data_IF_854890592444
#
_entry.id   IF_854890592444
#
_cell.length_a   1.000
_cell.length_b   1.000
_cell.length_c   1.000
_cell.angle_alpha   90.00
_cell.angle_beta   90.00
_cell.angle_gamma   90.00
#
_symmetry.space_group_name_H-M   'P 1'
#
loop_
_entity.id
_entity.type
_entity.pdbx_description
1 polymer ?
#
# COMPACT_ATOMS: atom_id res chain seq x y z
N UNK A 1 69.40 22.17 53.20
CA UNK A 1 69.23 20.91 52.12
C UNK A 1 67.91 20.50 51.80
N UNK A 2 67.47 20.80 50.84
CA UNK A 2 67.13 19.49 49.67
C UNK A 2 65.85 19.14 50.10
N UNK A 3 64.50 18.49 49.55
CA UNK A 3 64.48 18.94 48.01
C UNK A 3 63.21 18.71 47.57
N UNK A 4 62.71 19.18 46.13
CA UNK A 4 61.26 19.27 46.07
C UNK A 4 60.13 18.45 46.59
N UNK A 5 58.86 18.93 46.60
CA UNK A 5 58.40 19.73 45.20
C UNK A 5 57.14 20.20 45.19
N UNK A 6 56.69 20.67 44.78
CA UNK A 6 55.24 22.06 44.37
C UNK A 6 54.15 20.73 44.23
N UNK A 7 52.97 20.97 44.38
CA UNK A 7 52.23 20.67 43.70
C UNK A 7 50.52 20.98 43.87
N UNK A 8 50.65 22.01 43.75
CA UNK A 8 48.89 22.49 43.75
C UNK A 8 47.89 22.14 42.90
N UNK A 9 46.56 21.79 43.12
CA UNK A 9 45.89 21.48 42.18
C UNK A 9 45.33 20.71 41.26
N UNK A 10 44.23 19.82 41.47
CA UNK A 10 43.31 19.06 40.79
C UNK A 10 41.91 19.56 41.04
N UNK A 11 42.33 20.42 39.33
CA UNK A 11 40.46 21.01 39.11
C UNK A 11 40.56 19.81 38.16
N UNK A 12 39.33 19.09 38.49
CA UNK A 12 38.72 17.94 37.67
C UNK A 12 38.26 18.73 36.32
N UNK A 13 39.30 19.10 35.26
CA UNK A 13 38.96 20.12 34.16
C UNK A 13 38.36 18.62 32.94
N UNK A 14 37.02 18.86 32.60
CA UNK A 14 36.74 18.27 31.21
C UNK A 14 37.07 17.46 30.37
N UNK A 15 35.34 17.11 30.43
CA UNK A 15 35.50 16.27 28.86
C UNK A 15 34.20 16.46 28.61
N UNK A 16 34.05 17.61 27.87
CA UNK A 16 32.16 17.76 27.27
C UNK A 16 31.88 16.52 26.53
N UNK A 17 30.90 16.56 27.09
CA UNK A 17 29.71 15.32 26.53
C UNK A 17 28.58 16.32 25.88
N UNK A 18 28.54 17.31 24.88
CA UNK A 18 27.73 18.17 24.68
C UNK A 18 26.15 17.22 23.95
N UNK A 19 25.03 17.09 24.87
CA UNK A 19 23.66 16.83 24.38
C UNK A 19 23.31 17.97 23.29
N UNK A 20 23.45 17.34 21.76
CA UNK A 20 22.89 18.05 21.02
C UNK A 20 21.51 18.04 20.82
N UNK A 21 20.59 18.63 21.47
CA UNK A 21 19.19 19.27 21.25
C UNK A 21 18.82 18.19 20.41
N UNK A 22 18.14 16.87 20.55
CA UNK A 22 16.89 16.31 20.28
C UNK A 22 15.88 16.86 20.74
N UNK A 23 15.49 17.88 19.91
CA UNK A 23 13.81 18.16 19.98
C UNK A 23 12.98 17.10 19.65
N UNK A 24 12.64 16.55 21.03
CA UNK A 24 11.85 15.74 21.13
C UNK A 24 10.66 15.77 20.28
N UNK A 25 10.17 15.83 19.01
CA UNK A 25 9.08 15.92 18.08
C UNK A 25 8.24 15.13 19.09
N UNK A 26 6.74 15.32 20.04
CA UNK A 26 6.41 15.03 20.11
C UNK A 26 5.13 14.19 19.07
N UNK A 27 5.09 12.54 19.63
CA UNK A 27 4.45 12.23 18.21
C UNK A 27 2.51 12.63 18.37
N UNK A 28 2.42 12.88 16.86
CA UNK A 28 1.20 12.91 16.47
C UNK A 28 0.06 12.77 16.67
N UNK A 29 0.19 11.65 17.44
CA UNK A 29 -1.30 11.19 18.01
C UNK A 29 -1.81 11.53 19.55
N UNK A 30 -0.96 12.44 19.88
CA UNK A 30 -1.74 13.01 21.25
C UNK A 30 -2.96 14.35 21.00
N UNK A 31 -3.55 14.31 20.07
CA UNK A 31 -4.51 15.14 19.71
C UNK A 31 -5.52 14.71 18.73
N UNK A 32 -6.88 14.40 19.74
CA UNK A 32 -7.78 14.71 19.03
C UNK A 32 -8.94 14.65 19.91
N UNK A 33 -9.74 15.53 20.19
CA UNK A 33 -11.00 16.21 20.94
C UNK A 33 -12.17 15.15 20.90
N UNK A 34 -12.54 14.98 22.62
CA UNK A 34 -13.76 13.80 22.57
C UNK A 34 -15.09 15.10 22.43
N UNK A 35 -16.14 14.35 21.42
CA UNK A 35 -17.00 14.59 21.84
C UNK A 35 -18.18 13.41 21.37
N UNK A 36 -18.72 13.19 22.61
CA UNK A 36 -19.62 12.11 22.90
C UNK A 36 -21.00 12.78 22.65
N UNK A 37 -22.37 12.43 21.97
CA UNK A 37 -23.08 12.71 22.57
C UNK A 37 -24.13 11.26 22.38
N UNK A 38 -24.66 10.68 23.17
CA UNK A 38 -25.12 9.81 23.52
C UNK A 38 -26.45 10.16 23.31
N UNK A 39 -27.44 9.04 22.56
CA UNK A 39 -28.75 8.82 22.74
C UNK A 39 -29.25 7.29 22.69
N UNK A 40 -30.49 7.34 23.45
CA UNK A 40 -30.52 5.81 23.92
C UNK A 40 -31.38 4.63 23.19
N UNK A 41 -30.76 3.57 23.27
CA UNK A 41 -31.44 2.06 23.22
C UNK A 41 -30.82 1.18 22.05
N UNK A 42 -31.29 0.62 22.15
CA UNK A 42 -30.40 -1.05 21.61
C UNK A 42 -28.70 -1.37 21.83
N UNK A 43 -29.18 -2.85 22.14
CA UNK A 43 -27.54 -3.30 22.86
C UNK A 43 -26.49 -2.78 21.41
N UNK A 44 -24.81 -2.70 22.17
CA UNK A 44 -24.53 -2.23 21.37
C UNK A 44 -23.99 -3.24 20.24
N UNK A 45 -24.37 -3.47 19.28
CA UNK A 45 -23.82 -3.94 17.85
C UNK A 45 -22.24 -3.70 18.06
N UNK A 46 -21.47 -5.03 18.14
CA UNK A 46 -20.06 -4.72 17.66
C UNK A 46 -20.34 -4.89 16.42
N UNK A 47 -19.80 -3.77 15.53
CA UNK A 47 -19.67 -3.86 14.33
C UNK A 47 -18.11 -3.45 13.96
N UNK A 48 -17.55 -5.33 14.21
CA UNK A 48 -15.58 -5.04 14.19
C UNK A 48 -15.85 -5.72 12.51
N UNK A 49 -14.81 -5.06 11.66
CA UNK A 49 -14.88 -5.43 10.76
C UNK A 49 -14.33 -6.59 10.51
N UNK A 50 -14.55 -7.57 9.70
CA UNK A 50 -14.15 -8.79 9.21
C UNK A 50 -13.13 -8.85 7.91
N UNK A 51 -11.59 -9.60 8.03
CA UNK A 51 -10.95 -9.70 6.95
C UNK A 51 -11.69 -10.65 6.16
N UNK A 52 -11.53 -10.53 4.94
CA UNK A 52 -12.56 -10.89 3.71
C UNK A 52 -11.66 -10.74 2.54
N UNK A 53 -12.27 -11.09 1.61
CA UNK A 53 -11.41 -10.92 0.31
C UNK A 53 -11.53 -9.37 -0.51
N UNK A 54 -11.93 -8.45 0.25
CA UNK A 54 -12.28 -7.11 -0.14
C UNK A 54 -13.11 -6.99 -1.43
N UNK A 55 -13.68 -7.66 -1.80
CA UNK A 55 -14.65 -7.27 -2.80
C UNK A 55 -14.78 -6.16 -3.40
N UNK A 56 -14.98 -5.05 -2.35
CA UNK A 56 -15.17 -4.19 -3.02
C UNK A 56 -14.20 -2.98 -2.90
N UNK A 57 -13.13 -3.52 -3.18
CA UNK A 57 -11.94 -3.07 -3.34
C UNK A 57 -11.47 -2.51 -4.90
N UNK A 58 -11.06 -1.53 -5.64
CA UNK A 58 -10.62 -1.21 -6.53
C UNK A 58 -9.52 -1.84 -6.80
N UNK A 59 -9.11 -3.06 -7.66
CA UNK A 59 -7.91 -3.89 -7.84
C UNK A 59 -7.33 -4.24 -9.34
N UNK A 60 -7.48 -2.94 -9.93
CA UNK A 60 -6.89 -3.64 -11.24
C UNK A 60 -5.25 -4.08 -11.30
N UNK A 61 -4.74 -4.33 -12.18
CA UNK A 61 -3.33 -5.18 -12.36
C UNK A 61 -2.92 -4.38 -13.82
N UNK A 62 -3.71 -4.07 -14.66
CA UNK A 62 -3.11 -3.17 -15.76
C UNK A 62 -2.61 -4.24 -16.96
N UNK A 63 -3.11 -5.40 -16.26
CA UNK A 63 -3.06 -6.56 -17.48
C UNK A 63 -3.31 -6.09 -18.88
N UNK A 64 -2.51 -5.69 -19.77
CA UNK A 64 -2.34 -5.61 -21.45
C UNK A 64 -2.88 -4.26 -21.80
N UNK A 65 -2.46 -3.47 -20.67
CA UNK A 65 -3.50 -2.45 -21.03
C UNK A 65 -2.52 -1.01 -20.33
N UNK A 66 -1.35 -1.47 -19.93
CA UNK A 66 -0.42 -0.54 -19.56
C UNK A 66 0.11 0.67 -20.65
N UNK A 67 0.49 0.57 -21.52
CA UNK A 67 0.74 1.74 -22.19
C UNK A 67 -0.32 2.29 -22.46
N UNK A 68 -1.41 2.15 -22.98
CA UNK A 68 -2.81 2.99 -23.19
C UNK A 68 -3.29 3.87 -21.81
N UNK A 69 -2.92 2.94 -20.40
CA UNK A 69 -2.80 3.66 -19.38
C UNK A 69 -1.66 5.17 -19.05
N UNK A 70 -0.83 4.59 -19.30
CA UNK A 70 0.31 5.21 -19.23
C UNK A 70 0.25 6.75 -20.09
N UNK A 71 -0.36 6.64 -21.78
CA UNK A 71 -0.20 7.79 -22.50
C UNK A 71 -1.72 7.95 -22.29
N UNK A 72 -2.46 8.38 -21.87
CA UNK A 72 -4.00 8.61 -20.99
C UNK A 72 -3.45 9.40 -20.25
N UNK A 73 -2.70 8.54 -19.03
CA UNK A 73 -2.33 9.72 -18.13
C UNK A 73 -1.23 10.71 -17.93
N UNK A 74 -0.48 10.78 -18.87
CA UNK A 74 0.51 11.79 -19.38
C UNK A 74 -0.42 12.78 -20.05
N UNK A 75 -1.22 12.60 -21.26
CA UNK A 75 -1.65 13.34 -21.71
C UNK A 75 -2.71 14.61 -21.56
N UNK A 76 -3.68 13.92 -20.07
CA UNK A 76 -4.44 14.75 -19.65
C UNK A 76 -4.85 14.13 -18.01
N UNK A 77 -5.23 13.30 -17.71
CA UNK A 77 -5.76 12.27 -16.46
C UNK A 77 -4.92 12.90 -15.25
N UNK A 78 -3.62 12.93 -14.98
CA UNK A 78 -2.55 13.25 -14.09
C UNK A 78 -2.79 14.94 -13.70
N UNK A 79 -3.21 15.76 -14.67
CA UNK A 79 -3.14 16.90 -14.63
C UNK A 79 -4.70 17.29 -13.75
N UNK A 80 -5.76 16.91 -14.99
CA UNK A 80 -7.43 16.97 -14.08
C UNK A 80 -7.50 16.49 -12.81
N UNK A 81 -6.61 15.22 -12.23
CA UNK A 81 -6.53 14.90 -10.86
C UNK A 81 -6.03 15.94 -9.86
N UNK A 82 -5.01 16.57 -10.63
CA UNK A 82 -3.79 17.73 -9.64
C UNK A 82 -5.08 18.59 -9.59
N UNK A 83 -5.34 19.06 -10.25
CA UNK A 83 -6.46 20.24 -10.82
C UNK A 83 -7.60 20.29 -9.40
N UNK A 84 -8.30 19.08 -9.27
CA UNK A 84 -9.24 18.96 -8.64
C UNK A 84 -8.63 18.66 -7.33
N UNK A 85 -7.73 17.87 -6.57
CA UNK A 85 -7.79 17.95 -5.65
C UNK A 85 -6.32 17.99 -5.24
N UNK A 86 -6.53 19.57 -3.99
CA UNK A 86 -5.33 19.41 -3.72
C UNK A 86 -4.60 18.86 -2.24
N UNK A 87 -4.81 17.92 -2.32
CA UNK A 87 -3.76 17.46 -1.13
C UNK A 87 -3.05 16.06 -2.25
N UNK A 88 -3.20 16.24 -3.36
CA UNK A 88 -2.72 15.53 -4.28
C UNK A 88 -2.26 15.90 -4.47
N UNK A 89 -2.51 17.23 -5.50
CA UNK A 89 -1.42 17.97 -5.94
C UNK A 89 -0.36 17.98 -5.52
N UNK A 90 -0.34 18.79 -3.77
CA UNK A 90 0.82 19.44 -3.51
C UNK A 90 1.49 17.94 -2.44
N UNK A 91 0.93 17.01 -2.55
CA UNK A 91 1.86 15.36 -2.23
C UNK A 91 2.47 15.31 -3.65
N UNK A 92 2.13 15.24 -4.73
CA UNK A 92 2.69 14.62 -6.15
C UNK A 92 3.80 15.92 -6.16
N UNK A 93 3.87 17.06 -6.43
CA UNK A 93 4.85 17.96 -6.90
C UNK A 93 6.14 18.24 -5.97
N UNK A 94 5.55 17.85 -4.46
CA UNK A 94 6.58 17.28 -3.39
C UNK A 94 7.39 16.60 -3.51
N UNK A 95 6.28 14.75 -4.21
CA UNK A 95 7.67 13.90 -4.18
C UNK A 95 8.04 13.61 -5.47
N UNK A 96 7.97 14.71 -6.17
CA UNK A 96 8.50 14.93 -7.02
C UNK A 96 9.73 16.06 -7.05
N UNK A 97 9.74 16.85 -6.36
CA UNK A 97 10.69 17.62 -5.94
C UNK A 97 11.93 16.59 -5.75
N UNK A 98 11.57 15.59 -4.54
CA UNK A 98 12.17 14.48 -3.94
C UNK A 98 12.97 13.54 -4.85
N UNK A 99 12.02 12.78 -5.67
CA UNK A 99 12.20 12.50 -6.87
C UNK A 99 13.44 12.93 -7.15
N UNK A 100 13.67 13.88 -8.51
CA UNK A 100 14.57 14.65 -8.98
C UNK A 100 15.77 14.69 -8.51
N UNK A 101 15.54 15.14 -7.02
CA UNK A 101 16.77 15.13 -6.25
C UNK A 101 17.49 13.90 -5.52
N UNK A 102 16.99 12.20 -5.55
CA UNK A 102 17.82 11.18 -4.92
C UNK A 102 17.40 10.21 -5.98
N UNK A 103 17.10 10.58 -7.26
CA UNK A 103 16.64 9.35 -8.23
C UNK A 103 18.50 9.14 -8.66
N UNK A 104 19.59 9.98 -8.83
CA UNK A 104 20.50 9.90 -9.21
C UNK A 104 21.02 8.56 -8.48
N UNK A 105 20.79 8.85 -7.27
CA UNK A 105 21.64 7.14 -6.44
C UNK A 105 20.62 6.16 -6.24
N UNK A 106 19.78 5.75 -7.18
CA UNK A 106 19.30 4.63 -7.05
C UNK A 106 19.86 3.64 -8.68
N UNK A 107 19.69 2.44 -8.61
CA UNK A 107 19.39 1.55 -9.22
C UNK A 107 18.25 1.18 -9.85
N UNK A 108 17.54 1.59 -10.99
CA UNK A 108 16.56 1.53 -11.19
C UNK A 108 15.92 -0.05 -12.40
N UNK A 109 14.84 -0.83 -12.35
CA UNK A 109 15.05 -1.71 -13.47
C UNK A 109 14.50 -1.45 -14.73
N UNK A 110 14.92 -1.65 -15.59
CA UNK A 110 13.71 -1.64 -16.71
C UNK A 110 13.17 -1.30 -16.94
N UNK A 111 12.34 0.02 -18.13
CA UNK A 111 10.79 0.43 -18.24
C UNK A 111 10.34 1.29 -16.63
N UNK A 112 11.47 1.27 -15.86
CA UNK A 112 10.84 2.18 -14.35
C UNK A 112 11.21 3.51 -14.85
N UNK A 113 9.93 4.54 -14.83
CA UNK A 113 9.85 5.89 -15.35
C UNK A 113 9.63 6.68 -13.91
N UNK A 114 10.30 7.79 -13.98
CA UNK A 114 10.15 9.05 -12.68
C UNK A 114 8.85 8.75 -12.30
N UNK A 115 7.91 8.51 -12.97
CA UNK A 115 6.38 8.75 -11.99
C UNK A 115 5.98 7.38 -11.18
N UNK A 116 6.72 6.47 -11.16
CA UNK A 116 6.66 5.19 -10.71
C UNK A 116 7.21 5.46 -9.45
N UNK A 117 8.47 6.13 -9.40
CA UNK A 117 9.33 6.64 -8.11
C UNK A 117 8.37 7.54 -7.04
N UNK A 118 7.99 8.81 -8.10
CA UNK A 118 6.97 9.90 -7.52
C UNK A 118 5.61 9.18 -6.70
N UNK A 119 5.42 8.33 -7.61
CA UNK A 119 3.81 7.34 -6.63
C UNK A 119 4.32 6.97 -5.49
N UNK A 120 5.16 6.28 -5.72
CA UNK A 120 6.29 5.45 -3.92
C UNK A 120 5.72 6.63 -3.14
N UNK A 121 6.67 7.56 -3.61
CA UNK A 121 7.36 8.36 -2.36
C UNK A 121 5.68 9.74 -2.16
N UNK A 122 4.97 9.70 -3.20
CA UNK A 122 3.48 10.26 -2.96
C UNK A 122 3.11 9.29 -1.84
N UNK A 123 2.97 8.38 -1.95
CA UNK A 123 2.13 7.72 -0.97
C UNK A 123 2.82 7.44 0.27
N UNK A 124 4.27 7.52 -0.08
CA UNK A 124 5.12 7.19 1.61
C UNK A 124 4.91 8.45 2.65
N UNK A 125 4.81 9.41 1.87
CA UNK A 125 4.46 11.40 2.96
C UNK A 125 3.88 11.25 3.52
N UNK A 126 4.70 10.89 4.92
CA UNK A 126 4.12 11.80 6.29
C UNK A 126 3.70 12.57 6.15
N UNK A 127 3.10 13.06 7.73
CA UNK A 127 2.76 14.41 7.75
C UNK A 127 1.17 14.49 8.80
N UNK A 128 0.24 15.85 8.44
CA UNK A 128 -0.75 15.83 9.79
C UNK A 128 -2.29 15.59 8.72
N UNK A 129 -1.51 15.29 7.67
CA UNK A 129 -2.90 14.68 6.67
C UNK A 129 -1.91 13.71 5.50
N UNK A 130 -1.67 12.60 5.91
CA UNK A 130 -0.84 11.86 4.93
C UNK A 130 -1.74 11.45 3.63
N UNK A 131 -1.34 11.14 2.20
CA UNK A 131 -2.37 11.24 0.92
C UNK A 131 -2.38 9.28 1.43
N UNK A 132 -2.11 8.65 1.69
CA UNK A 132 -1.89 7.24 1.66
C UNK A 132 -3.26 7.18 2.08
N UNK A 133 -4.27 7.62 3.62
CA UNK A 133 -5.27 7.42 4.11
C UNK A 133 -6.10 7.61 3.51
N UNK A 134 -6.32 8.69 3.13
CA UNK A 134 -7.18 8.94 1.49
C UNK A 134 -7.68 8.55 0.26
N UNK A 135 -6.42 7.80 0.08
CA UNK A 135 -6.17 7.33 -0.96
C UNK A 135 -6.52 5.67 -0.51
N UNK A 136 -6.29 4.97 0.30
CA UNK A 136 -6.27 3.96 0.99
C UNK A 136 -8.17 3.10 0.98
N UNK A 137 -8.58 4.38 1.87
CA UNK A 137 -9.73 4.62 1.85
C UNK A 137 -10.82 4.43 0.29
N UNK A 138 -10.31 5.67 -0.66
CA UNK A 138 -10.98 5.29 -1.77
C UNK A 138 -10.39 4.41 -2.59
N UNK A 139 -9.58 3.68 -2.67
CA UNK A 139 -9.36 2.43 -2.89
C UNK A 139 -10.24 1.16 -2.66
N UNK A 140 -10.25 1.26 -1.48
CA UNK A 140 -11.32 0.11 -0.49
C UNK A 140 -13.09 0.41 -1.37
N UNK A 141 -13.21 1.47 -1.36
CA UNK A 141 -14.64 1.72 -1.40
C UNK A 141 -14.93 1.68 -3.34
N UNK A 142 -13.66 1.88 -4.33
CA UNK A 142 -13.79 2.26 -5.44
C UNK A 142 -14.39 0.81 -6.35
N UNK A 143 -14.14 -0.28 -5.70
CA UNK A 143 -14.69 -1.19 -6.51
C UNK A 143 -16.12 -2.26 -6.30
N UNK A 144 -16.92 -1.16 -5.43
CA UNK A 144 -18.61 -1.23 -5.37
C UNK A 144 -18.91 -1.13 -6.71
N UNK A 145 -18.44 -0.60 -7.56
CA UNK A 145 -18.93 -0.69 -9.34
C UNK A 145 -17.66 -0.29 -10.21
N UNK A 146 -17.78 -0.90 -11.50
CA UNK A 146 -17.36 0.50 -12.47
C UNK A 146 -17.60 1.87 -12.89
N UNK A 147 -18.84 2.34 -12.66
CA UNK A 147 -19.75 3.02 -12.47
C UNK A 147 -19.21 3.96 -11.35
N UNK A 148 -19.34 3.76 -9.91
CA UNK A 148 -18.33 4.28 -8.80
C UNK A 148 -17.04 4.49 -8.88
N UNK A 149 -16.23 3.83 -9.58
CA UNK A 149 -14.84 4.05 -9.88
C UNK A 149 -14.80 5.22 -10.93
N UNK A 150 -15.43 5.15 -12.14
CA UNK A 150 -15.16 6.07 -12.92
C UNK A 150 -15.72 7.67 -12.23
N UNK A 151 -16.84 7.48 -11.96
CA UNK A 151 -17.36 8.77 -11.40
C UNK A 151 -16.88 9.33 -9.96
N UNK A 152 -16.65 8.10 -9.49
CA UNK A 152 -16.03 8.99 -7.96
C UNK A 152 -14.26 8.88 -7.62
N UNK A 153 -13.89 7.69 -8.15
CA UNK A 153 -12.31 7.61 -7.49
C UNK A 153 -11.26 8.76 -8.08
N UNK A 154 -10.61 9.05 -7.51
CA UNK A 154 -9.75 10.43 -8.01
C UNK A 154 -8.14 10.06 -8.14
N UNK A 155 -8.62 9.23 -7.76
CA UNK A 155 -6.55 8.82 -7.64
C UNK A 155 -6.43 7.30 -8.82
N UNK A 156 -6.99 7.57 -9.88
CA UNK A 156 -6.62 6.54 -11.54
C UNK A 156 -5.22 6.91 -11.48
N UNK A 157 -4.39 8.00 -11.83
CA UNK A 157 -2.89 8.06 -11.86
C UNK A 157 -2.37 7.65 -10.85
N UNK A 158 -2.26 7.58 -9.70
CA UNK A 158 -1.64 7.40 -8.24
C UNK A 158 -2.01 5.84 -8.18
N UNK A 159 -2.73 5.44 -8.35
CA UNK A 159 -3.54 3.57 -8.27
C UNK A 159 -2.27 2.98 -9.28
N UNK A 160 -2.56 3.96 -10.99
CA UNK A 160 -1.80 3.05 -11.87
C UNK A 160 -0.22 3.21 -11.51
N UNK A 161 -0.16 3.91 -11.40
CA UNK A 161 1.66 4.22 -11.23
C UNK A 161 2.10 3.22 -10.15
N UNK A 162 1.40 3.52 -9.18
CA UNK A 162 1.87 2.34 -7.57
C UNK A 162 1.67 1.08 -8.01
N UNK A 163 0.65 0.77 -8.40
CA UNK A 163 0.76 -0.36 -9.45
C UNK A 163 1.98 -0.78 -9.69
N UNK A 164 2.30 0.06 -11.16
CA UNK A 164 3.25 -0.27 -11.97
C UNK A 164 4.51 -0.49 -11.51
N UNK A 165 4.60 0.15 -10.47
CA UNK A 165 5.90 0.38 -9.46
C UNK A 165 6.55 -1.00 -8.98
N UNK A 166 5.35 -1.83 -8.03
CA UNK A 166 5.49 -2.71 -7.34
C UNK A 166 6.08 -3.43 -8.51
N UNK A 167 4.81 -3.66 -9.29
CA UNK A 167 5.30 -4.73 -10.60
C UNK A 167 6.66 -4.93 -10.97
N UNK A 168 6.96 -3.77 -11.02
CA UNK A 168 8.46 -3.17 -11.57
C UNK A 168 9.83 -3.56 -10.87
N UNK A 169 9.36 -3.49 -9.85
CA UNK A 169 10.37 -3.32 -8.83
C UNK A 169 10.11 -4.96 -8.03
N UNK A 170 8.99 -5.89 -8.06
CA UNK A 170 9.22 -7.26 -7.40
C UNK A 170 9.66 -8.24 -7.58
N UNK A 171 10.59 -8.58 -6.44
CA UNK A 171 11.54 -9.55 -6.58
C UNK A 171 11.02 -11.35 -6.79
N UNK A 172 11.87 -11.88 -7.08
CA UNK A 172 11.14 -13.34 -6.75
C UNK A 172 10.53 -13.93 -5.48
N UNK A 173 9.53 -14.79 -5.27
CA UNK A 173 8.68 -14.75 -4.55
C UNK A 173 9.62 -16.05 -3.57
N UNK A 174 10.48 -16.86 -3.96
CA UNK A 174 11.00 -17.56 -3.27
C UNK A 174 12.49 -16.44 -2.02
N UNK A 175 12.74 -15.74 -2.72
CA UNK A 175 13.34 -14.55 -1.87
C UNK A 175 12.14 -13.87 -0.80
N UNK A 176 11.62 -13.16 -1.56
CA UNK A 176 11.17 -12.12 -0.26
C UNK A 176 10.03 -13.01 0.85
N UNK A 177 9.74 -14.27 0.27
CA UNK A 177 8.60 -15.00 1.02
C UNK A 177 9.50 -15.54 2.52
N UNK A 178 10.83 -15.67 2.15
CA UNK A 178 11.86 -15.97 3.47
C UNK A 178 11.90 -15.05 4.29
N UNK A 179 11.56 -14.11 4.27
CA UNK A 179 11.69 -12.37 5.06
C UNK A 179 10.04 -12.16 5.74
N UNK A 180 9.48 -12.12 6.90
CA UNK A 180 8.78 -12.08 7.82
C UNK A 180 9.12 -10.33 7.44
N UNK A 181 7.16 -9.94 7.20
CA UNK A 181 6.90 -8.37 7.97
C UNK A 181 6.05 -8.42 8.22
N UNK A 182 6.07 -7.28 9.07
CA UNK A 182 4.64 -7.20 9.86
C UNK A 182 3.93 -5.50 10.02
N UNK A 183 2.51 -5.19 10.20
CA UNK A 183 1.50 -4.36 10.34
C UNK A 183 1.19 -3.95 11.69
N UNK A 184 0.95 -3.65 12.21
CA UNK A 184 0.29 -3.00 13.50
C UNK A 184 -0.82 -1.96 12.68
N UNK A 185 -2.18 -2.19 13.51
CA UNK A 185 -2.84 -1.62 12.73
C UNK A 185 -4.26 -0.73 14.51
N UNK A 186 -4.01 0.26 14.43
CA UNK A 186 -4.79 0.82 15.90
C UNK A 186 -6.65 1.08 15.39
N UNK A 187 -6.99 0.55 16.51
CA UNK A 187 -8.44 1.52 16.27
C UNK A 187 -9.37 0.27 15.54
N UNK A 188 -8.54 -0.80 15.39
CA UNK A 188 -9.57 -2.20 14.19
C UNK A 188 -8.89 -3.15 14.94
N UNK A 189 -9.79 -3.97 15.24
CA UNK A 189 -10.38 -5.31 15.57
C UNK A 189 -10.65 -6.05 14.57
N UNK A 190 -9.87 -6.21 13.67
CA UNK A 190 -10.53 -7.40 12.63
C UNK A 190 -10.96 -8.75 13.26
N UNK A 191 -11.89 -9.21 13.36
CA UNK A 191 -12.33 -10.27 13.49
C UNK A 191 -11.95 -11.78 13.19
N UNK A 192 -11.19 -12.85 13.02
CA UNK A 192 -11.10 -13.95 12.45
C UNK A 192 -11.46 -14.70 11.53
N UNK A 193 -11.28 -14.35 10.65
CA UNK A 193 -12.35 -15.48 9.95
C UNK A 193 -12.01 -17.03 9.93
N UNK A 194 -12.14 -17.83 9.24
CA UNK A 194 -11.95 -19.35 9.50
C UNK A 194 -10.20 -19.82 9.16
N UNK A 195 -9.77 -20.84 9.95
CA UNK A 195 -7.82 -21.27 10.00
C UNK A 195 -8.52 -21.64 9.00
N UNK A 196 -7.27 -21.31 7.37
CA UNK A 196 -7.40 -21.78 6.37
C UNK A 196 -8.24 -20.54 5.37
N UNK A 197 -8.34 -19.79 5.63
CA UNK A 197 -9.56 -18.66 4.86
C UNK A 197 -8.94 -18.24 3.92
N UNK A 198 -8.94 -17.16 3.18
CA UNK A 198 -8.46 -16.66 2.10
C UNK A 198 -9.09 -14.96 2.45
N UNK A 199 -7.86 -14.31 2.34
CA UNK A 199 -8.12 -13.06 2.87
C UNK A 199 -7.07 -12.32 1.50
N UNK A 200 -7.46 -10.54 1.83
CA UNK A 200 -6.81 -9.81 1.40
C UNK A 200 -7.32 -8.29 2.08
N UNK A 201 -6.12 -7.54 2.07
CA UNK A 201 -6.58 -6.30 2.84
C UNK A 201 -7.25 -5.36 1.53
N UNK A 202 -7.74 -5.54 0.20
CA UNK A 202 -8.72 -4.17 -0.21
C UNK A 202 -8.22 -2.69 0.07
N UNK A 203 -6.68 -2.81 0.10
CA UNK A 203 -5.75 -1.57 -0.04
C UNK A 203 -4.53 -1.74 -0.59
N UNK A 204 -3.62 -0.64 -0.73
CA UNK A 204 -2.05 -1.00 -0.60
C UNK A 204 -1.95 -0.88 0.88
N UNK A 205 -0.97 -2.41 1.29
CA UNK A 205 -1.18 -2.59 2.25
C UNK A 205 0.52 -2.32 3.33
N UNK A 206 0.86 -1.17 3.74
CA UNK A 206 2.28 -0.89 3.84
C UNK A 206 2.38 -2.03 5.24
N UNK A 207 3.61 -2.11 5.46
CA UNK A 207 4.28 -3.22 6.48
C UNK A 207 5.94 -2.92 6.39
N UNK A 208 6.15 -3.38 7.49
CA UNK A 208 7.60 -3.24 8.03
C UNK A 208 8.57 -4.51 8.10
N UNK A 209 9.44 -4.32 7.91
CA UNK A 209 10.74 -5.14 7.96
C UNK A 209 11.08 -5.12 9.67
N UNK A 210 10.75 -4.30 10.30
CA UNK A 210 10.97 -3.62 12.05
C UNK A 210 9.22 -4.07 12.67
N UNK A 211 9.59 -5.05 13.25
CA UNK A 211 8.36 -5.55 13.86
C UNK A 211 8.07 -4.37 15.38
N UNK A 212 9.22 -3.75 15.66
CA UNK A 212 8.68 -2.31 16.59
C UNK A 212 8.38 -1.28 15.88
N UNK A 213 8.57 -1.00 14.49
CA UNK A 213 8.21 0.39 13.93
C UNK A 213 6.72 0.05 13.32
N UNK A 214 6.47 -1.52 13.54
CA UNK A 214 5.17 -2.02 12.84
C UNK A 214 4.12 -1.88 13.67
N UNK A 215 4.62 -2.45 15.34
CA UNK A 215 4.29 -2.11 17.04
C UNK A 215 3.79 -0.65 17.20
N UNK A 216 4.54 0.07 16.54
CA UNK A 216 4.62 1.67 16.94
C UNK A 216 2.92 2.41 16.01
N UNK A 217 2.75 1.25 14.86
CA UNK A 217 1.44 1.84 14.21
C UNK A 217 0.13 1.54 14.86
N UNK A 218 0.36 0.38 15.72
CA UNK A 218 -0.87 -0.27 16.59
C UNK A 218 -0.79 -1.16 16.88
N UNK A 219 -1.41 -2.36 17.85
CA UNK A 219 -1.74 -3.31 18.57
C UNK A 219 -2.96 -3.69 18.71
N UNK A 220 -4.01 -3.20 18.10
CA UNK A 220 -5.32 -3.39 17.80
C UNK A 220 -5.57 -4.59 17.44
N UNK A 221 -5.24 -4.72 16.14
CA UNK A 221 -4.63 -6.22 15.21
C UNK A 221 -3.28 -5.66 14.86
N UNK A 222 -2.22 -7.38 15.29
CA UNK A 222 -1.28 -7.52 14.77
C UNK A 222 -0.74 -8.12 13.76
N UNK A 223 -0.43 -7.97 12.20
CA UNK A 223 -0.11 -8.76 11.86
C UNK A 223 1.08 -9.69 11.14
N UNK A 224 1.65 -11.20 11.46
CA UNK A 224 2.85 -11.77 10.54
C UNK A 224 2.72 -11.79 9.40
N UNK A 225 3.13 -11.35 8.09
CA UNK A 225 2.85 -11.48 6.91
C UNK A 225 4.50 -12.24 6.53
N UNK A 226 4.11 -13.56 5.48
CA UNK A 226 4.98 -13.94 4.07
C UNK A 226 4.56 -13.41 3.17
N UNK A 227 4.74 -12.28 2.54
CA UNK A 227 4.46 -11.93 1.04
C UNK A 227 5.35 -12.04 -0.01
N UNK A 228 4.55 -12.71 -1.39
CA UNK A 228 5.63 -12.61 -2.51
C UNK A 228 5.03 -11.38 -3.36
N UNK A 229 4.45 -10.57 -2.98
CA UNK A 229 4.11 -9.37 -4.01
C UNK A 229 4.44 -8.48 -3.29
N UNK A 230 4.83 -8.11 -2.31
CA UNK A 230 5.32 -6.78 -1.26
C UNK A 230 6.36 -6.28 -1.88
N UNK A 231 7.08 -5.26 -1.90
CA UNK A 231 7.96 -4.59 -1.98
C UNK A 231 8.90 -4.30 -1.38
N UNK A 232 10.28 -4.20 -0.67
CA UNK A 232 11.25 -3.19 -0.20
C UNK A 232 10.97 -1.97 -0.87
N UNK A 233 10.13 -1.11 0.11
CA UNK A 233 10.13 0.20 -0.73
C UNK A 233 11.09 1.60 0.57
N UNK A 234 12.05 1.33 1.36
CA UNK A 234 13.23 1.97 2.39
C UNK A 234 13.58 2.91 1.35
N UNK A 235 14.64 2.86 0.00
CA UNK A 235 14.84 3.39 -0.95
C UNK A 235 14.04 4.79 -1.95
N UNK A 236 12.95 4.31 -1.71
CA UNK A 236 12.23 5.12 -2.85
C UNK A 236 11.01 5.72 -1.81
N UNK A 237 11.52 6.14 -0.42
CA UNK A 237 10.35 6.27 1.13
C UNK A 237 10.37 7.54 1.32
N UNK A 238 9.78 8.64 1.85
CA UNK A 238 10.18 9.46 2.40
C UNK A 238 10.92 9.42 4.40
N UNK A 239 10.22 8.41 4.24
CA UNK A 239 10.81 7.75 5.78
C UNK A 239 11.98 6.08 5.87
N UNK A 240 12.94 6.23 5.16
CA UNK A 240 13.76 4.69 5.37
C UNK A 240 13.66 4.34 6.25
N UNK A 241 13.71 4.66 7.16
CA UNK A 241 13.58 3.65 8.91
C UNK A 241 12.62 3.12 9.09
N UNK A 242 11.34 3.33 8.77
CA UNK A 242 10.20 2.55 8.64
C UNK A 242 10.32 1.30 8.04
N UNK A 243 11.60 0.91 7.61
CA UNK A 243 11.82 -0.54 6.56
C UNK A 243 10.90 -0.82 5.79
N UNK A 244 9.94 -0.19 4.78
CA UNK A 244 8.52 -0.31 4.33
C UNK A 244 8.52 -0.83 3.81
N UNK A 245 7.46 -2.44 3.47
CA UNK A 245 7.34 -3.05 2.61
C UNK A 245 6.04 -3.13 2.20
N UNK A 246 5.87 -2.41 0.68
CA UNK A 246 4.84 -2.29 0.34
C UNK A 246 3.85 -3.48 -0.09
N UNK A 247 2.51 -4.03 0.00
CA UNK A 247 1.85 -5.24 -0.56
C UNK A 247 0.88 -4.55 -1.38
N UNK A 248 0.70 -4.97 -2.95
CA UNK A 248 -0.23 -4.76 -4.05
C UNK A 248 -1.84 -5.05 -3.26
N UNK A 249 -2.60 -4.33 -3.58
CA UNK A 249 -4.04 -4.33 -3.62
C UNK A 249 -4.66 -5.88 -3.81
N UNK A 250 -3.90 -6.37 -4.67
CA UNK A 250 -4.16 -7.80 -5.84
C UNK A 250 -3.92 -9.06 -4.85
N UNK A 251 -2.91 -8.63 -3.84
CA UNK A 251 -2.44 -10.18 -3.64
C UNK A 251 -3.36 -11.12 -2.39
N UNK A 252 -3.38 -12.11 -2.52
CA UNK A 252 -4.48 -13.16 -1.94
C UNK A 252 -3.35 -14.07 -0.55
N UNK A 253 -3.81 -13.67 0.33
CA UNK A 253 -3.13 -15.08 1.49
C UNK A 253 -4.04 -16.12 2.02
N UNK A 254 -3.60 -16.47 2.32
CA UNK A 254 -3.92 -17.81 3.46
C UNK A 254 -4.30 -17.26 4.96
N UNK A 255 -4.99 -17.80 5.71
CA UNK A 255 -4.86 -17.21 6.60
C UNK A 255 -4.27 -18.59 7.86
N UNK A 256 -3.35 -18.27 8.60
CA UNK A 256 -2.34 -19.71 8.87
C UNK A 256 -2.73 -19.90 10.63
N UNK A 257 -2.74 -18.75 10.69
CA UNK A 257 -2.81 -18.81 12.52
C UNK A 257 -3.75 -17.45 12.72
N UNK A 258 -4.47 -17.37 13.85
CA UNK A 258 -4.81 -16.65 14.71
C UNK A 258 -5.20 -16.53 16.03
N UNK A 259 -4.91 -15.26 16.69
CA UNK A 259 -4.77 -15.36 18.49
C UNK A 259 -5.81 -14.53 18.55
N UNK A 260 -7.03 -14.07 19.55
CA UNK A 260 -7.59 -13.60 19.97
C UNK A 260 -7.52 -12.74 21.24
N UNK A 261 -6.97 -11.67 21.71
CA UNK A 261 -6.94 -11.65 23.68
C UNK A 261 -8.02 -10.50 23.58
N UNK A 262 -8.28 -10.09 24.72
CA UNK A 262 -9.24 -8.69 25.29
C UNK A 262 -8.46 -7.95 24.48
N UNK A 263 -7.13 -7.33 24.19
CA UNK A 263 -6.64 -6.76 24.30
C UNK A 263 -6.14 -5.93 22.87
N UNK A 264 -6.06 -7.11 21.58
CA UNK A 264 -5.57 -7.29 20.72
C UNK A 264 -6.02 -8.79 19.83
N UNK A 265 -6.43 -8.49 18.67
CA UNK A 265 -5.97 -9.90 17.39
C UNK A 265 -4.64 -10.02 16.53
N UNK A 266 -3.95 -11.17 16.92
CA UNK A 266 -2.64 -11.39 15.89
C UNK A 266 -3.41 -12.14 14.76
N UNK A 267 -2.47 -12.19 13.82
CA UNK A 267 -3.13 -12.95 12.27
C UNK A 267 -1.53 -13.14 11.65
N UNK A 268 -1.41 -14.38 11.31
CA UNK A 268 -0.59 -14.95 10.97
C UNK A 268 -0.99 -15.05 9.44
N UNK A 269 -0.26 -14.18 8.13
CA UNK A 269 -1.08 -14.38 6.84
C UNK A 269 0.30 -14.77 5.95
N UNK A 270 -0.05 -15.85 5.03
CA UNK A 270 0.88 -16.43 4.25
C UNK A 270 0.46 -16.29 2.93
N UNK A 271 1.30 -15.81 1.53
CA UNK A 271 0.89 -15.45 0.50
C UNK A 271 0.57 -16.58 -0.35
N UNK A 272 -0.44 -16.46 -1.00
CA UNK A 272 -0.91 -17.79 -1.73
C UNK A 272 0.03 -18.47 -2.89
N UNK A 273 1.01 -17.17 -3.17
CA UNK A 273 1.55 -17.17 -5.10
C UNK A 273 0.83 -16.49 -5.68
N UNK A 274 -0.40 -16.05 -5.24
CA UNK A 274 -1.44 -15.83 -6.33
C UNK A 274 -1.96 -14.38 -6.19
N UNK A 275 -2.58 -13.86 -7.26
CA UNK A 275 -3.62 -12.80 -7.59
C UNK A 275 -4.79 -12.93 -7.17
N UNK A 276 -5.65 -11.86 -7.05
CA UNK A 276 -7.02 -11.78 -7.50
C UNK A 276 -7.46 -10.59 -7.72
N UNK A 277 -8.37 -10.11 -8.79
CA UNK A 277 -8.56 -8.79 -9.13
C UNK A 277 -10.11 -9.34 -9.58
N UNK A 278 -10.66 -8.16 -9.46
CA UNK A 278 -12.32 -8.25 -9.92
C UNK A 278 -12.32 -7.19 -11.35
N UNK A 279 -11.12 -6.21 -11.17
CA UNK A 279 -11.07 -5.06 -12.56
C UNK A 279 -9.85 -5.58 -12.94
N UNK A 280 -9.76 -5.37 -14.68
CA UNK A 280 -9.02 -5.15 -15.42
C UNK A 280 -8.76 -3.91 -15.94
N UNK A 281 -7.93 -3.07 -17.02
CA UNK A 281 -7.80 -1.97 -17.52
C UNK A 281 -9.37 -0.92 -17.68
N UNK A 282 -10.06 -0.66 -16.47
CA UNK A 282 -11.14 0.01 -16.41
C UNK A 282 -11.37 1.26 -16.87
N UNK A 283 -10.46 1.77 -17.07
CA UNK A 283 -10.53 3.27 -17.56
C UNK A 283 -10.37 3.28 -18.66
N UNK A 284 -9.48 2.42 -19.42
CA UNK A 284 -9.23 2.28 -20.96
C UNK A 284 -10.26 1.67 -21.67
N UNK A 285 -11.26 0.63 -21.01
CA UNK A 285 -12.21 0.29 -22.01
C UNK A 285 -13.26 0.97 -22.10
N UNK A 286 -13.63 1.85 -20.45
CA UNK A 286 -14.31 2.68 -20.62
C UNK A 286 -14.28 3.95 -21.58
N UNK A 287 -13.16 4.43 -22.10
CA UNK A 287 -13.22 4.99 -22.81
C UNK A 287 -13.21 4.98 -24.27
N UNK A 288 -13.33 4.15 -24.68
CA UNK A 288 -13.18 3.13 -26.11
C UNK A 288 -12.10 3.28 -26.57
N UNK A 289 -10.94 3.48 -25.76
CA UNK A 289 -9.00 3.40 -26.23
C UNK A 289 -8.88 2.25 -26.10
N UNK A 290 -9.92 1.33 -26.10
CA UNK A 290 -8.76 0.10 -26.73
C UNK A 290 -9.28 0.01 -28.35
N UNK A 291 -8.54 0.26 -28.92
CA UNK A 291 -8.12 0.07 -30.60
C UNK A 291 -8.03 -0.92 -31.04
N UNK A 292 -8.34 -1.97 -31.55
CA UNK A 292 -7.90 -3.59 -31.87
C UNK A 292 -6.74 -3.11 -32.82
N UNK A 293 -5.57 -2.43 -32.46
CA UNK A 293 -4.88 -1.97 -33.22
C UNK A 293 -3.64 -2.85 -32.94
N UNK A 294 -3.51 -4.83 -32.82
CA UNK A 294 -2.67 -5.41 -32.62
C UNK A 294 -2.84 -6.95 -32.74
N UNK A 295 -4.20 -7.14 -33.60
CA UNK A 295 -4.57 -8.66 -33.82
C UNK A 295 -4.87 -8.16 -35.13
N UNK A 296 -4.30 -8.76 -36.36
CA UNK A 296 -4.69 -8.47 -37.95
C UNK A 296 -5.94 -9.49 -37.53
N UNK A 297 -6.78 -8.86 -39.02
CA UNK A 297 -8.18 -8.60 -39.09
C UNK A 297 -8.53 -10.15 -38.96
N UNK A 298 -9.11 -11.30 -38.44
CA UNK A 298 -9.85 -11.64 -38.96
C UNK A 298 -11.08 -12.36 -37.74
N UNK A 299 -12.09 -12.00 -38.74
CA UNK A 299 -13.10 -12.13 -37.84
C UNK A 299 -13.66 -13.96 -37.30
N UNK A 300 -12.98 -14.66 -37.68
CA UNK A 300 -12.78 -15.88 -37.07
C UNK A 300 -12.49 -15.96 -35.75
N UNK A 301 -11.51 -15.18 -35.02
CA UNK A 301 -10.89 -15.17 -33.85
C UNK A 301 -11.75 -14.47 -32.56
N UNK A 302 -12.83 -13.91 -33.16
CA UNK A 302 -13.74 -13.73 -31.94
C UNK A 302 -15.31 -14.61 -31.80
N UNK A 303 -15.39 -14.99 -32.97
CA UNK A 303 -16.10 -16.51 -32.98
C UNK A 303 -15.27 -17.79 -31.61
N UNK A 304 -13.75 -18.29 -32.30
CA UNK A 304 -12.90 -18.39 -31.30
C UNK A 304 -12.92 -18.49 -30.15
N UNK A 305 -12.61 -16.97 -29.52
CA UNK A 305 -12.94 -16.35 -28.05
C UNK A 305 -14.50 -17.12 -27.14
N UNK A 306 -15.55 -16.66 -27.95
CA UNK A 306 -16.61 -16.87 -27.37
C UNK A 306 -16.78 -18.07 -27.31
N UNK A 307 -16.30 -18.96 -28.50
CA UNK A 307 -16.34 -20.55 -28.44
C UNK A 307 -16.32 -21.14 -27.02
N UNK A 308 -14.43 -20.47 -26.86
CA UNK A 308 -13.84 -20.98 -25.78
C UNK A 308 -14.52 -20.50 -24.71
N UNK A 309 -15.03 -19.68 -24.20
CA UNK A 309 -15.93 -19.37 -22.88
C UNK A 309 -17.42 -19.95 -22.87
N UNK A 310 -18.14 -20.31 -23.90
CA UNK A 310 -18.94 -21.47 -23.96
C UNK A 310 -18.62 -22.85 -23.32
N UNK A 311 -17.39 -23.36 -24.38
CA UNK A 311 -17.41 -24.48 -23.83
C UNK A 311 -16.90 -24.76 -22.12
N UNK A 312 -16.41 -23.20 -21.73
CA UNK A 312 -15.70 -23.72 -20.54
C UNK A 312 -16.89 -23.46 -19.08
N UNK A 313 -18.29 -23.13 -19.80
CA UNK A 313 -19.58 -23.34 -18.91
C UNK A 313 -20.06 -24.30 -19.31
N UNK A 314 -20.13 -25.15 -20.49
CA UNK A 314 -20.24 -26.39 -20.43
C UNK A 314 -19.72 -27.36 -19.50
N UNK A 315 -18.42 -27.30 -19.33
CA UNK A 315 -18.09 -28.52 -18.78
C UNK A 315 -18.52 -28.52 -17.04
N UNK A 316 -18.70 -26.64 -16.29
CA UNK A 316 -19.32 -26.97 -15.09
C UNK A 316 -21.01 -27.17 -15.02
N UNK A 317 -21.46 -27.82 -15.95
CA UNK A 317 -22.92 -27.92 -15.77
C UNK A 317 -22.97 -29.45 -16.17
N UNK A 318 -21.72 -30.18 -15.96
CA UNK A 318 -21.75 -31.55 -16.49
C UNK A 318 -21.16 -32.22 -15.41
N UNK A 319 -20.91 -31.77 -14.13
CA UNK A 319 -20.38 -32.71 -12.43
C UNK A 319 -21.37 -32.21 -11.76
N UNK A 320 -22.50 -32.47 -11.48
CA UNK A 320 -23.52 -32.79 -10.21
C UNK A 320 -24.38 -33.84 -10.26
#
# INVERSE_FOLDING_TARGET
>A
MSLFGKGLSLSLSQALFIPGKYRKNVPWWLAQPSSTSASHDGSPVNCQPVLDLACDAFDDQYIGCTEDMENIIKSKLLRQEKLTHKVFSKTWEAAEKKWNNNKKNLSLPRGFKDENGIAILAYTRGGKKPLYQEFNKAVREAGKSRAYYLKRFPFKALHFYLTRALQLLKRDCAEMYETEVYRGVCSLRYQPGKRGGMVRFGTFASSSLDWNVAHGFGSDTFFTIRTCFGVPIADFSYIPEEEEVLIPVYEKFRVCNFTQDNNSNLFVLHSTNRTFSRYNCVYIEARGDISPTGLDGNPSAWLFLLSQRALRFSSYTRQS
#
